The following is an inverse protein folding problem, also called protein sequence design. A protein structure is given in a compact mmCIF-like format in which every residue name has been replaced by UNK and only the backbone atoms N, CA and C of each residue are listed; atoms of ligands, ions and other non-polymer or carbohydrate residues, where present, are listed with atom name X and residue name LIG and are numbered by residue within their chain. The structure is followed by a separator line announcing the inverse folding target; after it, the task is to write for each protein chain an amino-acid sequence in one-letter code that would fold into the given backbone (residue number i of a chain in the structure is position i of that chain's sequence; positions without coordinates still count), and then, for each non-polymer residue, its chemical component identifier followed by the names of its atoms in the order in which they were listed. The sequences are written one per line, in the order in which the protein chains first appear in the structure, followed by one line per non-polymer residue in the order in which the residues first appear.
data_IF_800277995425
#
_entry.id   IF_800277995425
#
_cell.length_a   1.000
_cell.length_b   1.000
_cell.length_c   1.000
_cell.angle_alpha   90.00
_cell.angle_beta   90.00
_cell.angle_gamma   90.00
#
_symmetry.space_group_name_H-M   'P 1'
#
loop_
_entity.id
_entity.type
_entity.pdbx_description
1 polymer ?
#
# COMPACT_ATOMS: atom_id res chain seq x y z
N UNK A 1 -16.12 1.94 -5.83
CA UNK A 1 -14.86 3.00 -5.38
C UNK A 1 -14.92 3.78 -4.02
N UNK A 2 -13.57 3.74 -3.71
CA UNK A 2 -13.89 3.95 -2.39
C UNK A 2 -12.74 5.07 -2.28
N UNK A 3 -12.61 6.44 -1.16
CA UNK A 3 -11.48 7.29 -0.70
C UNK A 3 -11.17 6.18 0.25
N UNK A 4 -9.36 6.23 0.07
CA UNK A 4 -8.99 5.84 0.77
C UNK A 4 -7.68 6.73 1.57
N UNK A 5 -7.46 7.20 3.29
CA UNK A 5 -7.15 8.35 3.80
C UNK A 5 -5.74 7.25 4.29
N UNK A 6 -4.77 7.89 4.19
CA UNK A 6 -3.29 7.53 5.17
C UNK A 6 -2.70 8.27 5.87
N UNK A 7 -2.47 8.36 7.23
CA UNK A 7 -1.53 9.33 7.88
C UNK A 7 -0.54 8.97 7.58
N UNK A 8 0.54 10.29 7.97
CA UNK A 8 2.20 10.01 7.81
C UNK A 8 2.72 8.67 8.58
N UNK A 9 3.71 8.17 7.61
CA UNK A 9 4.58 7.02 8.23
C UNK A 9 3.64 5.81 8.61
N UNK A 10 2.19 5.77 7.75
CA UNK A 10 1.79 4.56 7.75
C UNK A 10 1.68 3.88 6.39
N UNK A 11 1.41 2.31 6.24
CA UNK A 11 1.32 2.11 4.76
C UNK A 11 0.34 0.59 5.63
N UNK A 12 -0.56 0.18 3.97
CA UNK A 12 -1.29 -0.94 4.09
C UNK A 12 -0.43 -2.22 4.20
N UNK A 13 -1.08 -3.48 4.27
CA UNK A 13 -0.58 -4.82 4.51
C UNK A 13 -1.12 -4.99 2.66
N UNK A 14 0.27 -5.32 2.20
CA UNK A 14 0.43 -6.04 0.60
C UNK A 14 -0.96 -7.32 0.59
N UNK A 15 -1.46 -6.75 -0.37
CA UNK A 15 -2.82 -7.65 -0.93
C UNK A 15 -2.81 -7.76 -2.68
N UNK A 16 -3.80 -8.63 -3.21
CA UNK A 16 -4.16 -8.31 -4.30
C UNK A 16 -5.81 -8.87 -4.88
N UNK A 17 -6.22 -8.43 -5.93
CA UNK A 17 -7.67 -8.58 -6.16
C UNK A 17 -7.93 -8.73 -7.65
N UNK A 18 -8.67 -9.38 -8.06
CA UNK A 18 -8.64 -9.74 -9.80
C UNK A 18 -8.73 -8.75 -10.39
N UNK A 19 -9.48 -8.12 -10.04
CA UNK A 19 -9.94 -6.12 -10.97
C UNK A 19 -9.10 -5.72 -11.47
N UNK A 20 -8.00 -5.86 -10.45
CA UNK A 20 -7.38 -4.41 -10.19
C UNK A 20 -8.02 -2.98 -9.74
N UNK A 21 -6.71 -1.78 -10.13
CA UNK A 21 -7.61 -0.74 -9.38
C UNK A 21 -6.77 0.60 -10.41
N UNK A 22 -7.67 1.49 -10.21
CA UNK A 22 -6.85 2.72 -10.56
C UNK A 22 -7.23 3.68 -9.44
N UNK A 23 -5.88 4.23 -9.10
CA UNK A 23 -5.52 5.00 -7.90
C UNK A 23 -5.47 6.35 -8.51
N UNK A 24 -6.34 7.07 -7.95
CA UNK A 24 -6.70 8.78 -7.98
C UNK A 24 -6.20 9.59 -7.40
N UNK A 25 -4.56 10.31 -7.30
CA UNK A 25 -3.83 10.95 -5.97
C UNK A 25 -4.33 12.19 -5.52
N UNK A 26 -5.38 12.46 -4.59
CA UNK A 26 -6.03 13.64 -3.85
C UNK A 26 -5.73 14.43 -3.13
N UNK A 27 -4.63 13.92 -2.60
CA UNK A 27 -3.90 15.36 -1.88
C UNK A 27 -2.55 14.01 -1.00
N UNK A 28 -1.47 14.89 -0.55
CA UNK A 28 0.24 14.13 -0.25
C UNK A 28 1.26 14.45 -1.50
N UNK A 29 1.96 13.97 -0.85
CA UNK A 29 3.20 14.23 -0.96
C UNK A 29 4.04 13.37 -0.68
N UNK A 30 4.98 12.70 -1.48
CA UNK A 30 6.39 11.88 -1.35
C UNK A 30 5.76 10.15 -0.69
N UNK A 31 4.46 9.81 -0.90
CA UNK A 31 3.88 8.27 -1.11
C UNK A 31 4.20 7.86 -1.92
N UNK A 32 3.90 6.87 -1.97
CA UNK A 32 3.99 5.27 -3.38
C UNK A 32 3.52 4.25 -3.24
N UNK A 33 3.17 3.18 -4.16
CA UNK A 33 2.58 2.26 -4.46
C UNK A 33 3.54 1.23 -4.61
N UNK A 34 3.53 0.19 -4.64
CA UNK A 34 4.70 -0.84 -4.32
C UNK A 34 3.91 -1.82 -5.53
N UNK A 35 4.07 -2.45 -6.37
CA UNK A 35 3.38 -3.40 -7.50
C UNK A 35 4.55 -4.66 -8.14
N UNK A 36 3.81 -5.95 -7.89
CA UNK A 36 4.60 -6.93 -8.34
C UNK A 36 3.30 -8.07 -8.83
N UNK A 37 4.13 -9.06 -9.61
CA UNK A 37 3.33 -10.57 -9.55
C UNK A 37 4.23 -11.86 -9.42
N UNK A 38 5.29 -11.54 -9.15
CA UNK A 38 6.61 -12.89 -8.42
C UNK A 38 6.76 -13.04 -7.38
N UNK A 39 6.62 -14.18 -6.85
CA UNK A 39 6.22 -14.19 -5.34
C UNK A 39 7.97 -14.09 -4.78
N UNK A 40 8.93 -13.59 -5.61
CA UNK A 40 10.08 -13.45 -5.36
C UNK A 40 10.49 -11.52 -5.10
N UNK A 41 9.15 -10.96 -6.06
CA UNK A 41 9.31 -9.29 -6.05
C UNK A 41 10.36 -9.04 -7.33
N UNK A 42 10.65 -10.08 -8.06
CA UNK A 42 11.78 -9.69 -8.76
C UNK A 42 11.51 -8.66 -10.47
N UNK A 43 9.85 -8.53 -10.46
CA UNK A 43 9.08 -7.22 -11.05
C UNK A 43 8.40 -6.45 -10.22
N UNK A 44 9.58 -5.84 -9.10
CA UNK A 44 8.85 -5.07 -8.27
C UNK A 44 8.66 -3.94 -8.82
N UNK A 45 7.98 -2.76 -9.06
CA UNK A 45 7.99 -1.71 -9.31
C UNK A 45 7.44 -0.63 -8.26
N UNK A 46 8.19 0.36 -8.13
CA UNK A 46 7.93 1.61 -6.99
C UNK A 46 7.31 2.68 -8.02
N UNK A 47 5.87 2.89 -7.73
CA UNK A 47 5.50 4.41 -8.53
C UNK A 47 5.09 5.34 -7.38
N UNK A 48 5.55 6.26 -7.75
CA UNK A 48 5.72 7.42 -6.51
C UNK A 48 4.30 8.41 -6.59
N UNK A 49 3.81 8.43 -5.43
CA UNK A 49 2.86 9.28 -5.77
C UNK A 49 2.92 11.13 -6.12
N UNK A 50 2.23 11.31 -6.87
CA UNK A 50 2.06 12.91 -7.34
C UNK A 50 0.54 13.32 -7.04
N UNK A 51 0.25 14.71 -6.65
CA UNK A 51 -0.89 14.75 -6.88
C UNK A 51 -1.73 14.89 -7.96
N UNK A 52 -2.80 14.75 -8.64
CA UNK A 52 -3.19 14.15 -9.99
C UNK A 52 -2.80 13.18 -10.49
N UNK A 53 -2.00 12.56 -10.35
CA UNK A 53 -1.66 11.31 -11.22
C UNK A 53 -2.89 10.17 -10.88
N UNK A 54 -2.42 8.94 -11.93
CA UNK A 54 -3.12 7.54 -11.48
C UNK A 54 -1.85 6.80 -11.60
N UNK A 55 -2.12 6.03 -10.33
CA UNK A 55 -1.46 4.38 -9.99
C UNK A 55 -2.25 3.49 -10.67
N UNK A 56 -1.89 2.81 -11.94
CA UNK A 56 -2.69 1.61 -12.37
C UNK A 56 -2.26 0.11 -11.75
N UNK A 57 -3.11 -0.35 -10.74
CA UNK A 57 -2.89 -1.84 -10.65
C UNK A 57 -2.91 -2.97 -11.73
N UNK A 58 -2.78 -3.39 -12.46
CA UNK A 58 -3.22 -4.25 -13.63
C UNK A 58 -4.12 -5.48 -12.60
N UNK A 59 -5.12 -5.86 -13.49
CA UNK A 59 -6.04 -7.40 -13.42
C UNK A 59 -4.72 -8.13 -13.19
N UNK A 60 -5.77 -9.17 -12.64
CA UNK A 60 -4.54 -10.75 -12.16
C UNK A 60 -3.60 -10.73 -11.61
N UNK A 61 -3.79 -11.46 -10.33
CA UNK A 61 -2.64 -11.84 -9.29
C UNK A 61 -1.70 -10.69 -8.94
N UNK A 62 -1.61 -9.47 -9.73
CA UNK A 62 -0.53 -8.78 -9.29
C UNK A 62 -1.29 -8.00 -7.60
N UNK A 63 0.40 -8.64 -7.04
CA UNK A 63 0.03 -7.98 -5.37
C UNK A 63 0.62 -6.41 -5.73
N UNK A 64 -0.10 -5.38 -4.89
CA UNK A 64 0.24 -4.05 -4.34
C UNK A 64 -0.21 -3.33 -2.75
N UNK A 65 0.31 -2.82 -2.92
CA UNK A 65 0.91 -2.37 -1.46
C UNK A 65 1.03 -0.37 -1.32
N UNK A 66 0.52 0.34 -0.41
CA UNK A 66 0.45 1.42 -0.31
C UNK A 66 1.18 2.23 0.66
N UNK A 67 1.82 3.19 0.48
CA UNK A 67 3.05 3.99 1.69
C UNK A 67 2.55 5.42 1.56
N UNK A 68 2.62 5.83 3.08
CA UNK A 68 2.66 7.02 3.09
C UNK A 68 3.95 7.48 3.92
N UNK A 69 4.77 7.26 3.16
CA UNK A 69 6.35 8.62 3.63
C UNK A 69 6.52 9.78 3.37
N UNK A 70 5.67 10.67 3.01
CA UNK A 70 5.48 11.83 2.56
C UNK A 70 5.18 12.28 4.44
N UNK A 71 5.23 13.80 4.20
CA UNK A 71 5.39 14.71 5.08
C UNK A 71 3.46 15.44 5.82
N UNK A 72 2.75 14.64 5.03
CA UNK A 72 1.27 15.76 5.21
C UNK A 72 0.52 13.80 5.10
N UNK A 73 -1.03 14.55 5.53
CA UNK A 73 -2.13 12.90 5.31
C UNK A 73 -2.38 12.90 3.63
N UNK A 74 -2.13 11.77 3.21
CA UNK A 74 -2.54 11.40 1.72
C UNK A 74 -3.47 10.59 1.64
N UNK A 75 -4.53 10.69 0.29
CA UNK A 75 -5.58 10.83 0.41
C UNK A 75 -5.42 10.17 -1.35
N UNK A 76 -6.37 8.95 -1.68
CA UNK A 76 -6.65 8.55 -3.41
C UNK A 76 -7.72 8.06 -3.55
N UNK A 77 -8.15 7.98 -4.59
CA UNK A 77 -9.61 7.72 -4.88
C UNK A 77 -9.04 6.25 -5.90
N UNK A 78 -9.81 5.69 -5.45
CA UNK A 78 -9.67 3.89 -5.73
C UNK A 78 -11.37 3.77 -6.71
N UNK A 79 -10.93 3.33 -8.05
CA UNK A 79 -11.53 3.29 -8.80
C UNK A 79 -11.00 1.47 -9.14
N UNK A 80 -12.64 0.71 -9.26
CA UNK A 80 -12.08 -0.70 -9.35
C UNK A 80 -13.27 -0.73 -10.31
N UNK A 81 -13.30 -1.72 -11.54
CA UNK A 81 -14.68 -2.18 -12.22
C UNK A 81 -14.89 -3.37 -10.98
N UNK A 82 -16.71 -2.60 -11.25
CA UNK A 82 -17.22 -3.51 -10.30
C UNK A 82 -17.12 -5.26 -10.62
N UNK A 83 -17.08 -6.13 -9.73
CA UNK A 83 -16.88 -7.57 -10.23
C UNK A 83 -18.44 -7.84 -11.13
N UNK A 84 -18.23 -8.06 -11.97
CA UNK A 84 -19.25 -7.86 -12.51
C UNK A 84 -19.72 -9.34 -13.20
N UNK A 85 -19.01 -10.09 -11.68
CA UNK A 85 -19.44 -11.64 -11.65
C UNK A 85 -19.19 -12.53 -12.89
N UNK A 86 -18.52 -12.30 -13.69
CA UNK A 86 -17.58 -12.76 -14.72
C UNK A 86 -16.97 -13.11 -14.85
N UNK A 87 -16.06 -14.57 -14.36
CA UNK A 87 -14.95 -15.09 -14.60
C UNK A 87 -14.06 -15.37 -13.03
N UNK A 88 -14.68 -15.25 -12.02
CA UNK A 88 -14.00 -15.37 -10.87
C UNK A 88 -14.00 -15.99 -10.65
N UNK A 89 -13.44 -17.59 -10.40
CA UNK A 89 -14.12 -18.99 -9.55
C UNK A 89 -14.06 -18.34 -7.72
N UNK A 90 -13.86 -17.08 -7.80
CA UNK A 90 -13.65 -16.88 -6.15
C UNK A 90 -14.25 -16.13 -5.62
N UNK A 91 -15.88 -15.40 -6.72
CA UNK A 91 -16.50 -14.16 -5.99
C UNK A 91 -15.90 -13.07 -5.67
N UNK A 92 -16.93 -11.49 -6.27
CA UNK A 92 -16.23 -10.62 -5.92
C UNK A 92 -14.84 -10.35 -4.86
N UNK A 93 -13.99 -10.37 -5.32
CA UNK A 93 -12.57 -9.89 -5.04
C UNK A 93 -12.09 -9.34 -3.13
N UNK A 94 -13.23 -8.33 -2.32
CA UNK A 94 -13.67 -8.19 -1.36
C UNK A 94 -12.95 -8.81 -0.14
N UNK A 95 -13.84 -10.20 0.30
CA UNK A 95 -13.50 -11.22 0.89
C UNK A 95 -12.16 -11.81 1.10
N UNK A 96 -11.62 -12.30 -0.01
CA UNK A 96 -9.97 -12.69 -0.33
C UNK A 96 -9.20 -11.46 -0.04
N UNK A 97 -9.09 -10.18 -0.79
CA UNK A 97 -8.38 -9.37 -0.56
C UNK A 97 -7.81 -8.75 0.93
N UNK A 98 -9.08 -8.91 2.44
CA UNK A 98 -8.91 -8.23 3.16
C UNK A 98 -8.66 -10.25 4.26
N UNK A 99 -8.31 -11.03 3.90
CA UNK A 99 -8.18 -12.40 4.40
C UNK A 99 -6.52 -12.69 4.03
N UNK A 100 -5.68 -13.02 5.76
CA UNK A 100 -4.36 -13.68 5.51
C UNK A 100 -4.26 -14.83 4.19
N UNK A 101 -3.20 -14.52 3.72
CA UNK A 101 -2.94 -16.03 2.67
C UNK A 101 -2.69 -16.94 3.49
N UNK A 102 -2.21 -17.43 5.56
CA UNK A 102 -2.27 -18.09 5.27
C UNK A 102 -3.76 -18.87 5.96
N UNK A 103 -4.66 -18.46 5.59
CA UNK A 103 -5.92 -18.73 5.78
C UNK A 103 -7.21 -18.77 4.03
N UNK A 104 -5.95 -19.03 3.21
CA UNK A 104 -6.54 -18.92 1.72
C UNK A 104 -7.18 -17.71 1.13
N UNK A 105 -6.86 -16.74 1.75
CA UNK A 105 -7.05 -15.25 1.55
C UNK A 105 -5.58 -14.38 -0.20
N UNK A 106 -5.67 -13.38 0.31
CA UNK A 106 -4.65 -12.76 -0.39
C UNK A 106 -4.00 -11.41 -0.43
N UNK A 107 -4.18 -11.90 1.23
CA UNK A 107 -3.13 -10.64 2.03
C UNK A 107 -2.22 -10.95 3.08
N UNK A 108 -1.02 -10.37 2.71
CA UNK A 108 0.58 -11.24 3.35
C UNK A 108 -0.01 -9.86 4.28
N UNK A 109 0.38 -11.01 5.59
CA UNK A 109 0.45 -10.36 7.10
C UNK A 109 1.50 -9.65 7.14
N UNK A 110 1.55 -8.49 8.25
CA UNK A 110 2.49 -7.68 8.42
C UNK A 110 4.08 -8.45 8.70
N UNK A 111 3.90 -9.69 9.86
CA UNK A 111 4.63 -9.94 10.20
C UNK A 111 5.64 -11.55 9.35
N UNK A 112 4.52 -11.26 8.39
CA UNK A 112 5.06 -12.36 6.54
C UNK A 112 6.06 -11.46 5.80
N UNK A 113 5.62 -10.43 6.24
CA UNK A 113 5.96 -8.95 4.99
C UNK A 113 7.82 -9.36 4.95
N UNK A 114 8.11 -9.01 4.03
CA UNK A 114 10.13 -8.91 3.71
C UNK A 114 10.02 -7.85 4.31
N UNK A 115 11.51 -8.04 5.38
CA UNK A 115 12.12 -6.58 6.02
C UNK A 115 12.24 -5.95 4.76
N UNK A 116 12.90 -6.10 3.57
CA UNK A 116 12.99 -4.94 2.51
C UNK A 116 11.96 -4.38 2.18
N UNK A 117 11.00 -4.67 2.56
CA UNK A 117 9.72 -3.72 1.94
C UNK A 117 9.46 -2.45 2.76
N UNK A 118 9.82 -2.76 4.58
CA UNK A 118 9.94 -1.50 5.52
C UNK A 118 11.58 -1.00 5.61
N UNK A 119 11.88 -1.42 5.34
CA UNK A 119 13.83 -1.04 5.05
C UNK A 119 13.40 0.11 4.00
N UNK A 120 12.86 -0.04 2.70
CA UNK A 120 12.50 1.15 1.58
C UNK A 120 11.27 2.11 2.45
N UNK A 121 10.37 1.86 3.38
CA UNK A 121 9.76 2.61 3.76
C UNK A 121 10.58 3.19 4.73
N UNK A 122 11.04 3.28 5.37
CA UNK A 122 11.98 3.66 6.67
C UNK A 122 12.98 4.46 5.95
N UNK A 123 13.54 4.34 4.86
CA UNK A 123 14.67 5.50 4.16
C UNK A 123 13.52 6.01 3.57
N UNK A 124 12.76 6.08 2.76
CA UNK A 124 11.74 6.98 2.40
C UNK A 124 11.09 8.14 3.50
N UNK A 125 11.03 7.61 4.53
CA UNK A 125 10.74 8.24 5.77
C UNK A 125 11.93 9.32 5.96
N UNK A 126 12.75 8.55 6.02
CA UNK A 126 13.75 9.18 6.64
C UNK A 126 14.23 10.12 5.44
N UNK A 127 14.41 9.95 4.19
CA UNK A 127 14.24 11.34 3.60
C UNK A 127 13.47 12.18 3.36
N UNK A 128 12.25 12.57 3.64
CA UNK A 128 11.26 13.54 4.28
C UNK A 128 11.37 13.72 5.43
N UNK A 129 11.95 13.06 6.31
CA UNK A 129 12.19 13.90 7.77
C UNK A 129 10.50 13.39 8.37
N UNK A 130 9.99 12.22 8.11
CA UNK A 130 9.27 11.88 8.86
C UNK A 130 9.15 10.83 9.90
N UNK A 131 8.44 10.20 10.44
CA UNK A 131 8.67 9.56 11.47
C UNK A 131 7.35 8.13 11.28
N UNK A 132 8.34 6.74 11.25
CA UNK A 132 7.32 5.85 11.42
C UNK A 132 6.88 5.86 12.06
N UNK A 133 5.66 4.94 12.22
CA UNK A 133 4.22 4.69 12.71
C UNK A 133 3.71 3.39 12.98
N UNK A 134 4.57 2.07 12.39
CA UNK A 134 3.97 1.19 11.84
C UNK A 134 5.13 0.04 12.87
N UNK A 135 5.77 0.45 14.10
CA UNK A 135 6.23 0.13 15.41
C UNK A 135 5.42 -1.11 16.14
N UNK A 136 4.38 -1.20 16.44
CA UNK A 136 3.43 -1.58 17.21
C UNK A 136 2.97 -3.02 16.14
N UNK A 137 3.43 -3.19 14.82
CA UNK A 137 2.58 -3.65 14.00
C UNK A 137 4.20 -4.43 13.26
N UNK A 138 5.28 -4.13 12.60
CA UNK A 138 6.12 -4.37 12.46
C UNK A 138 7.18 -4.78 13.44
N UNK A 139 7.37 -6.43 13.79
CA UNK A 139 8.22 -6.68 14.81
C UNK A 139 9.85 -6.13 14.61
N UNK A 140 10.42 -6.21 13.11
CA UNK A 140 11.52 -5.11 13.16
C UNK A 140 11.85 -3.72 13.23
N UNK A 141 11.13 -3.02 13.16
CA UNK A 141 10.69 -2.23 12.96
C UNK A 141 11.40 -0.91 13.86
N UNK A 142 12.49 0.21 13.93
CA UNK A 142 13.24 0.47 14.58
C UNK A 142 12.78 1.42 15.06
N UNK A 143 11.33 1.84 14.79
CA UNK A 143 11.02 3.33 15.13
C UNK A 143 11.83 4.30 15.30
N UNK A 144 12.74 4.56 14.20
CA UNK A 144 13.57 6.04 14.36
C UNK A 144 13.11 7.02 14.12
N UNK A 145 12.98 7.86 14.75
CA UNK A 145 11.89 9.25 14.41
C UNK A 145 12.45 9.97 13.93
N UNK A 146 12.23 10.60 12.50
CA UNK A 146 12.54 12.23 12.25
C UNK A 146 12.08 13.46 12.91
N UNK A 147 12.84 14.47 12.41
CA UNK A 147 11.64 15.41 13.23
C UNK A 147 10.44 15.40 12.98
N UNK A 148 9.17 15.22 13.55
CA UNK A 148 7.69 15.41 14.27
C UNK A 148 7.86 17.19 13.44
N UNK A 149 7.23 17.06 12.55
CA UNK A 149 6.35 18.19 11.65
C UNK A 149 4.97 18.10 11.77
N UNK A 150 3.82 17.33 12.24
CA UNK A 150 2.90 17.53 12.50
C UNK A 150 2.21 18.44 12.72
N UNK A 151 2.24 19.58 12.48
CA UNK A 151 0.63 20.55 12.51
C UNK A 151 -0.40 19.88 12.57
N UNK A 152 -1.20 19.98 13.73
CA UNK A 152 -2.48 19.40 13.55
C UNK A 152 -3.08 20.78 13.27
N UNK A 153 -3.91 20.83 12.21
CA UNK A 153 -4.82 21.37 11.94
C UNK A 153 -6.05 20.99 11.35
#
# INVERSE_FOLDING_TARGET
SHISEFPVGTYKKAHRHGPGAHLVLLSGTGGYSLVWTQEDRSDMIKCDWQLGSMVVVPSDNCFHQHFNSGTNRARYLALRSGDMGLNSPHGGGGEYADRSMKEGGWQIEYEDEEREIHEIFEKDLKAHGATCRMKAFIPWCTGEVGPTSERET
#
